data_IF_088581715182
#
_entry.id   IF_088581715182
#
_cell.length_a   1.000
_cell.length_b   1.000
_cell.length_c   1.000
_cell.angle_alpha   90.00
_cell.angle_beta   90.00
_cell.angle_gamma   90.00
#
_symmetry.space_group_name_H-M   'P 1'
#
loop_
_entity.id
_entity.type
_entity.pdbx_description
1 polymer ?
#
# COMPACT_ATOMS: atom_id res chain seq x y z
N UNK A 1 -83.06 -29.73 -11.31
CA UNK A 1 -82.50 -28.89 -10.07
C UNK A 1 -80.96 -28.96 -10.18
N UNK A 2 -80.38 -27.53 -10.94
CA UNK A 2 -79.08 -27.49 -10.94
C UNK A 2 -78.62 -26.74 -9.48
N UNK A 3 -77.43 -27.56 -9.01
CA UNK A 3 -76.93 -26.55 -7.63
C UNK A 3 -75.64 -26.33 -7.86
N UNK A 4 -75.45 -24.78 -8.61
CA UNK A 4 -74.14 -24.35 -9.02
C UNK A 4 -72.97 -24.27 -7.57
N UNK A 5 -71.76 -24.73 -7.61
CA UNK A 5 -70.85 -24.79 -6.96
C UNK A 5 -70.05 -23.15 -7.05
N UNK A 6 -70.15 -22.67 -6.33
CA UNK A 6 -69.23 -21.65 -6.50
C UNK A 6 -67.94 -21.43 -5.74
N UNK A 7 -66.99 -21.72 -6.69
CA UNK A 7 -65.22 -21.49 -6.69
C UNK A 7 -64.68 -20.16 -5.64
N UNK A 8 -64.38 -20.44 -4.77
CA UNK A 8 -63.55 -18.93 -4.44
C UNK A 8 -62.34 -19.19 -4.84
N UNK A 9 -61.78 -17.93 -5.18
CA UNK A 9 -60.22 -18.11 -5.45
C UNK A 9 -59.29 -17.66 -4.45
N UNK A 10 -58.27 -18.70 -3.80
CA UNK A 10 -57.41 -18.48 -2.78
C UNK A 10 -56.56 -17.50 -3.21
N UNK A 11 -56.38 -16.34 -2.72
CA UNK A 11 -55.54 -15.49 -3.11
C UNK A 11 -54.13 -15.97 -2.10
N UNK A 12 -53.40 -16.71 -2.80
CA UNK A 12 -52.17 -17.22 -2.49
C UNK A 12 -51.05 -15.56 -2.50
N UNK A 13 -50.86 -14.86 -0.93
CA UNK A 13 -50.21 -13.94 -0.81
C UNK A 13 -48.74 -13.88 -1.11
N UNK A 14 -47.83 -13.98 -2.06
CA UNK A 14 -46.14 -14.22 -2.09
C UNK A 14 -45.77 -12.98 -1.66
N UNK A 15 -45.62 -13.39 -0.42
CA UNK A 15 -44.46 -12.27 0.73
C UNK A 15 -43.14 -12.62 -0.13
N UNK A 16 -42.85 -11.40 -1.09
CA UNK A 16 -41.51 -11.51 -1.90
C UNK A 16 -40.73 -10.95 0.09
N UNK A 17 -39.89 -11.80 0.41
CA UNK A 17 -39.46 -11.06 1.09
C UNK A 17 -37.88 -10.66 0.20
N UNK A 18 -37.78 -9.25 0.25
CA UNK A 18 -36.95 -8.40 -0.16
C UNK A 18 -35.69 -8.54 0.39
N UNK A 19 -34.46 -10.21 0.39
CA UNK A 19 -33.56 -9.85 0.74
C UNK A 19 -32.72 -8.85 0.67
N UNK A 20 -32.87 -7.37 1.59
CA UNK A 20 -31.80 -6.31 1.46
C UNK A 20 -30.20 -7.40 1.34
N UNK A 21 -29.97 -7.31 0.35
CA UNK A 21 -28.28 -7.58 -0.33
C UNK A 21 -27.86 -6.17 0.53
N UNK A 22 -27.24 -6.42 1.70
CA UNK A 22 -26.29 -5.07 1.77
C UNK A 22 -25.47 -5.05 0.97
N UNK A 23 -26.02 -3.87 0.37
CA UNK A 23 -25.50 -3.03 -0.86
C UNK A 23 -23.76 -2.97 -0.16
N UNK A 24 -22.97 -3.89 -1.63
CA UNK A 24 -21.77 -3.68 -1.34
C UNK A 24 -21.15 -2.51 -1.47
N UNK A 25 -20.39 -1.62 0.03
CA UNK A 25 -20.03 -0.43 -0.09
C UNK A 25 -18.93 0.09 -1.14
N UNK A 26 -18.27 -1.30 -1.94
CA UNK A 26 -16.79 -1.19 -2.46
C UNK A 26 -17.14 -1.50 -3.83
N UNK A 27 -16.39 -1.65 -4.61
CA UNK A 27 -16.00 -1.96 -5.93
C UNK A 27 -14.56 -2.25 -6.04
N UNK A 28 -14.49 -3.62 -6.34
CA UNK A 28 -13.45 -4.70 -6.64
C UNK A 28 -13.05 -4.51 -7.87
N UNK A 29 -11.69 -3.91 -8.58
CA UNK A 29 -11.20 -4.22 -9.96
C UNK A 29 -10.04 -5.08 -9.76
N UNK A 30 -9.75 -6.59 -9.91
CA UNK A 30 -8.69 -7.51 -9.64
C UNK A 30 -7.94 -7.24 -10.85
N UNK A 31 -6.40 -7.52 -10.88
CA UNK A 31 -5.28 -8.12 -11.33
C UNK A 31 -5.27 -7.11 -12.43
N UNK A 32 -5.25 -5.36 -12.61
CA UNK A 32 -5.01 -4.43 -13.06
C UNK A 32 -3.62 -4.87 -13.63
N UNK A 33 -3.03 -5.04 -14.72
CA UNK A 33 -1.83 -5.57 -15.10
C UNK A 33 -1.40 -4.09 -15.57
N UNK A 34 0.32 -3.65 -14.92
CA UNK A 34 0.73 -2.08 -14.79
C UNK A 34 2.12 -2.73 -15.44
N UNK A 35 2.48 -4.20 -15.90
CA UNK A 35 3.70 -4.35 -16.75
C UNK A 35 3.79 -5.59 -17.17
N UNK A 36 5.02 -5.95 -17.48
CA UNK A 36 5.24 -7.40 -17.47
C UNK A 36 7.26 -7.71 -17.38
N UNK A 37 7.17 -8.49 -16.63
CA UNK A 37 8.61 -9.23 -16.22
C UNK A 37 8.89 -10.50 -16.64
N UNK A 38 9.97 -11.26 -17.14
CA UNK A 38 10.21 -12.40 -17.46
C UNK A 38 8.63 -13.58 -17.63
N UNK A 39 7.77 -12.81 -18.44
CA UNK A 39 7.01 -13.45 -19.51
C UNK A 39 5.56 -13.57 -18.36
N UNK A 40 5.50 -13.04 -17.27
CA UNK A 40 4.75 -12.46 -16.20
C UNK A 40 4.09 -11.53 -15.82
N UNK A 41 2.38 -11.22 -15.76
CA UNK A 41 2.17 -10.61 -15.55
C UNK A 41 2.50 -9.52 -14.29
N UNK A 42 2.75 -8.33 -14.12
CA UNK A 42 2.51 -7.43 -12.79
C UNK A 42 1.46 -7.26 -12.63
N UNK A 43 0.86 -7.01 -11.33
CA UNK A 43 -0.40 -6.30 -11.24
C UNK A 43 -0.40 -5.79 -10.14
N UNK A 44 -1.77 -5.05 -9.89
CA UNK A 44 -1.95 -4.52 -8.34
C UNK A 44 -3.63 -4.67 -8.75
N UNK A 45 -4.60 -5.02 -7.57
CA UNK A 45 -5.90 -4.54 -7.28
C UNK A 45 -6.25 -3.19 -6.81
N UNK A 46 -7.65 -3.16 -6.97
CA UNK A 46 -8.02 -1.74 -7.02
C UNK A 46 -8.93 -1.52 -5.57
N UNK A 47 -9.39 -1.20 -5.43
CA UNK A 47 -10.47 -1.51 -4.17
C UNK A 47 -11.43 -0.07 -3.82
N UNK A 48 -12.01 0.34 -4.92
CA UNK A 48 -13.02 1.81 -4.22
C UNK A 48 -14.47 1.54 -3.20
N UNK A 49 -14.08 3.23 -2.55
CA UNK A 49 -15.41 2.72 -1.64
C UNK A 49 -16.66 3.75 -2.20
N UNK A 50 -17.52 3.49 -2.10
CA UNK A 50 -18.70 4.01 -2.65
C UNK A 50 -18.93 5.31 -2.31
N UNK A 51 -18.06 5.93 -1.39
CA UNK A 51 -17.75 7.81 -1.21
C UNK A 51 -16.87 7.86 -1.91
N UNK A 52 -16.18 8.30 -2.65
CA UNK A 52 -14.61 8.95 -2.58
C UNK A 52 -14.47 10.08 -2.43
N UNK A 53 -13.08 10.14 -1.49
CA UNK A 53 -12.55 11.35 -1.20
C UNK A 53 -12.26 11.66 -2.31
N UNK A 54 -11.42 11.05 -3.19
CA UNK A 54 -10.29 11.10 -4.95
C UNK A 54 -9.01 11.10 -4.55
N UNK A 55 -8.78 10.85 -3.46
CA UNK A 55 -7.29 10.30 -2.71
C UNK A 55 -7.20 9.11 -2.89
N UNK A 56 -5.68 8.03 -3.21
CA UNK A 56 -5.73 6.60 -3.15
C UNK A 56 -4.58 6.51 -2.27
N UNK A 57 -4.68 5.38 -1.24
CA UNK A 57 -3.57 4.92 -0.43
C UNK A 57 -3.25 3.21 -1.07
N UNK A 58 -2.08 3.70 -1.42
CA UNK A 58 -1.17 2.65 -2.53
C UNK A 58 -0.69 1.16 -0.62
N UNK A 59 -0.95 0.39 -0.90
CA UNK A 59 -0.31 -0.86 0.22
C UNK A 59 0.47 -1.72 -0.61
N UNK A 60 2.33 -1.51 -0.08
CA UNK A 60 3.21 -2.19 -1.07
C UNK A 60 3.08 -3.82 -0.14
N UNK A 61 2.57 -4.60 -1.21
CA UNK A 61 2.25 -6.46 -0.66
C UNK A 61 3.38 -7.00 -0.59
N UNK A 62 4.32 -6.73 0.31
CA UNK A 62 5.41 -7.33 0.33
C UNK A 62 6.45 -7.66 2.18
N UNK A 63 6.51 -8.74 1.78
CA UNK A 63 7.45 -9.21 3.04
C UNK A 63 9.00 -9.98 3.06
N UNK A 64 10.06 -9.61 3.24
CA UNK A 64 10.56 -9.98 2.82
C UNK A 64 11.31 -9.86 1.01
N UNK A 65 10.22 -8.48 0.45
CA UNK A 65 10.96 -8.52 -0.73
C UNK A 65 9.57 -9.70 -1.75
N UNK A 66 8.66 -10.78 -1.17
CA UNK A 66 8.18 -11.66 -1.61
C UNK A 66 6.92 -10.66 -1.60
N UNK A 67 6.20 -10.77 -2.47
CA UNK A 67 4.58 -10.41 -2.99
C UNK A 67 3.63 -11.53 -3.45
N UNK A 68 2.79 -11.98 -2.33
CA UNK A 68 2.20 -12.74 -2.23
C UNK A 68 0.77 -12.42 -3.21
N UNK A 69 -0.36 -13.21 -3.51
CA UNK A 69 -1.17 -12.83 -4.36
C UNK A 69 -2.22 -13.40 -3.23
N UNK A 70 -3.53 -12.19 -2.90
CA UNK A 70 -4.40 -13.06 -2.47
C UNK A 70 -5.95 -12.52 -2.54
N UNK A 71 -6.80 -13.15 -3.03
CA UNK A 71 -8.32 -12.52 -3.29
C UNK A 71 -8.71 -10.80 -2.75
N UNK A 72 -8.94 -9.94 -3.50
CA UNK A 72 -8.85 -9.05 -2.83
C UNK A 72 -10.24 -8.46 -2.20
N UNK A 73 -11.43 -9.57 -2.33
CA UNK A 73 -12.00 -9.59 -1.35
C UNK A 73 -12.17 -10.57 -0.11
N UNK A 74 -11.14 -11.08 -0.12
CA UNK A 74 -10.44 -12.00 1.22
C UNK A 74 -10.17 -11.13 1.71
N UNK A 75 -8.93 -10.15 1.44
CA UNK A 75 -8.24 -9.27 2.14
C UNK A 75 -8.78 -7.99 2.67
N UNK A 76 -10.12 -7.27 1.51
CA UNK A 76 -10.96 -6.28 2.60
C UNK A 76 -12.61 -7.21 2.51
N UNK A 77 -12.52 -7.70 3.86
CA UNK A 77 -13.99 -8.51 3.70
C UNK A 77 -14.77 -7.46 5.08
N UNK A 78 -15.84 -7.13 5.23
CA UNK A 78 -16.61 -6.53 6.22
C UNK A 78 -17.64 -7.68 6.42
N UNK A 79 -16.71 -8.01 7.72
CA UNK A 79 -18.24 -9.31 8.57
C UNK A 79 -18.78 -8.22 9.59
N UNK A 80 -17.76 -7.68 10.37
CA UNK A 80 -18.64 -6.53 11.53
C UNK A 80 -17.95 -5.34 11.34
N UNK A 81 -18.38 -4.39 11.57
CA UNK A 81 -18.07 -2.75 11.10
C UNK A 81 -17.35 -2.57 13.14
N UNK A 82 -17.16 -3.29 13.70
CA UNK A 82 -16.81 -3.22 15.18
C UNK A 82 -14.77 -4.14 14.87
N UNK A 83 -14.70 -5.02 13.61
CA UNK A 83 -13.49 -5.49 13.89
C UNK A 83 -13.00 -5.03 12.41
N UNK A 84 -12.91 -3.99 11.83
CA UNK A 84 -12.61 -3.50 10.47
C UNK A 84 -11.06 -3.40 10.44
N UNK A 85 -10.47 -4.56 9.65
CA UNK A 85 -8.98 -4.27 9.37
C UNK A 85 -8.17 -3.05 8.89
N UNK A 86 -7.08 -2.89 8.78
CA UNK A 86 -6.37 -1.94 8.06
C UNK A 86 -7.37 -1.40 6.73
N UNK A 87 -7.64 -2.15 5.90
CA UNK A 87 -7.92 -2.03 4.24
C UNK A 87 -9.00 -1.78 4.46
N UNK A 88 -9.94 -2.07 5.40
CA UNK A 88 -11.36 -1.59 5.71
C UNK A 88 -11.61 -0.23 5.95
N UNK A 89 -10.71 0.36 7.45
CA UNK A 89 -10.76 1.31 7.55
C UNK A 89 -10.01 2.52 6.26
N UNK A 90 -9.20 1.83 5.77
CA UNK A 90 -8.79 3.04 4.55
C UNK A 90 -9.71 3.01 3.22
N UNK A 91 -10.96 2.24 2.99
CA UNK A 91 -11.69 2.58 2.08
C UNK A 91 -12.67 3.30 2.69
N UNK A 92 -13.21 3.02 4.48
CA UNK A 92 -14.35 3.00 4.90
C UNK A 92 -14.15 4.79 4.79
N UNK A 93 -12.69 5.46 5.41
CA UNK A 93 -12.53 6.80 4.98
C UNK A 93 -12.30 7.20 3.53
N UNK A 94 -13.08 6.81 2.61
CA UNK A 94 -13.08 7.37 0.94
C UNK A 94 -11.86 7.19 0.55
N UNK A 95 -10.61 6.30 0.92
CA UNK A 95 -9.71 6.12 0.12
C UNK A 95 -9.64 5.14 -1.39
N UNK A 96 -9.61 5.60 -2.08
CA UNK A 96 -9.39 4.42 -3.17
C UNK A 96 -7.86 3.47 -2.56
N UNK A 97 -8.37 2.59 -2.13
CA UNK A 97 -7.39 1.38 -1.97
C UNK A 97 -6.47 0.65 -2.72
N UNK A 98 -5.00 0.47 -3.13
CA UNK A 98 -4.39 0.04 -4.21
C UNK A 98 -3.60 -0.97 -3.68
N UNK A 99 -4.07 -2.50 -3.74
CA UNK A 99 -3.38 -3.34 -3.60
C UNK A 99 -1.77 -3.68 -4.35
N UNK A 100 -0.77 -3.03 -3.98
CA UNK A 100 0.53 -3.03 -5.44
C UNK A 100 1.12 -4.23 -5.27
N UNK A 101 1.85 -5.15 -6.20
CA UNK A 101 2.39 -6.63 -5.99
C UNK A 101 3.37 -5.71 -6.67
N UNK A 102 4.84 -6.86 -6.62
CA UNK A 102 5.88 -6.46 -7.24
C UNK A 102 6.70 -7.95 -8.16
N UNK A 103 7.46 -8.43 -8.98
CA UNK A 103 8.49 -9.54 -8.92
C UNK A 103 8.99 -10.18 -7.43
N UNK A 104 8.43 -11.30 -7.39
CA UNK A 104 9.06 -11.68 -5.87
C UNK A 104 10.09 -12.45 -6.04
N UNK A 105 10.84 -12.27 -4.62
CA UNK A 105 12.31 -13.10 -4.53
C UNK A 105 11.58 -15.04 -4.43
N UNK A 106 12.31 -15.41 -4.62
CA UNK A 106 13.90 -15.61 -5.33
C UNK A 106 14.49 -15.15 -6.32
N UNK A 107 13.35 -15.29 -7.20
CA UNK A 107 13.78 -14.86 -8.96
C UNK A 107 13.91 -13.65 -9.47
N UNK A 108 13.35 -12.33 -8.11
CA UNK A 108 13.82 -11.10 -8.24
C UNK A 108 14.05 -10.62 -7.25
N UNK A 109 15.13 -9.07 -6.89
CA UNK A 109 16.00 -9.42 -6.48
C UNK A 109 15.52 -7.94 -5.76
N UNK A 110 16.04 -6.96 -4.75
CA UNK A 110 15.65 -5.93 -3.80
C UNK A 110 15.69 -4.44 -5.49
N UNK A 111 16.62 -4.52 -5.74
CA UNK A 111 16.41 -4.23 -7.26
C UNK A 111 15.14 -3.82 -8.28
N UNK A 112 15.04 -4.87 -8.81
CA UNK A 112 13.66 -4.95 -9.15
C UNK A 112 12.54 -4.56 -8.82
N UNK A 113 12.61 -5.34 -7.66
CA UNK A 113 11.21 -4.72 -6.56
C UNK A 113 10.97 -3.24 -7.21
N UNK A 114 12.20 -2.64 -6.45
CA UNK A 114 11.92 -1.02 -6.47
C UNK A 114 11.49 -0.40 -7.73
N UNK A 115 12.39 -1.28 -8.84
CA UNK A 115 11.88 -0.83 -10.78
C UNK A 115 10.69 -1.17 -10.73
N UNK A 116 10.12 -2.04 -10.41
CA UNK A 116 8.84 -2.89 -10.45
C UNK A 116 7.81 -1.51 -9.63
N UNK A 117 7.85 -1.25 -8.52
CA UNK A 117 7.22 -0.51 -7.69
C UNK A 117 7.18 1.10 -8.46
N UNK A 118 7.95 1.30 -9.13
CA UNK A 118 8.13 2.82 -9.77
C UNK A 118 7.27 2.76 -10.80
N UNK A 119 7.60 1.71 -11.82
CA UNK A 119 6.15 1.75 -12.80
C UNK A 119 5.40 1.59 -12.22
N UNK A 120 4.86 0.66 -11.37
CA UNK A 120 3.64 0.49 -10.56
C UNK A 120 2.72 1.86 -10.42
N UNK A 121 3.63 2.61 -10.03
CA UNK A 121 2.94 4.33 -9.53
C UNK A 121 2.85 5.16 -10.45
N UNK A 122 3.61 5.05 -11.82
CA UNK A 122 3.47 5.75 -13.07
C UNK A 122 2.44 5.30 -13.49
N UNK A 123 2.01 3.94 -13.46
CA UNK A 123 0.58 3.06 -14.40
C UNK A 123 0.07 4.02 -13.79
N UNK A 124 -0.21 3.87 -12.04
CA UNK A 124 -1.76 4.03 -11.01
C UNK A 124 -2.03 5.36 -11.50
N UNK A 125 -0.68 6.91 -11.81
CA UNK A 125 -1.11 7.67 -11.77
C UNK A 125 -1.51 8.66 -13.57
N UNK A 126 -1.13 7.48 -14.37
CA UNK A 126 -1.68 7.59 -15.36
C UNK A 126 -3.18 7.66 -16.08
N UNK A 127 -3.35 6.37 -15.01
CA UNK A 127 -4.66 5.84 -15.09
C UNK A 127 -5.84 6.67 -13.62
N UNK A 128 -5.42 7.30 -13.26
CA UNK A 128 -5.91 7.76 -11.71
C UNK A 128 -7.47 7.94 -12.01
N UNK A 129 -7.71 8.87 -12.80
CA UNK A 129 -9.38 9.12 -13.77
C UNK A 129 -9.83 8.01 -13.98
N UNK A 130 -9.75 7.14 -14.77
CA UNK A 130 -10.16 5.54 -14.88
C UNK A 130 -10.93 5.23 -13.27
N UNK A 131 -10.28 5.26 -12.30
CA UNK A 131 -10.26 4.74 -11.10
C UNK A 131 -11.30 5.97 -9.84
N UNK A 132 -11.53 7.07 -10.48
CA UNK A 132 -11.96 8.51 -9.87
C UNK A 132 -11.18 9.08 -8.95
N UNK A 133 -9.79 8.84 -9.26
CA UNK A 133 -8.69 9.73 -8.25
C UNK A 133 -8.03 10.36 -9.16
N UNK A 134 -7.41 11.38 -8.05
CA UNK A 134 -6.84 12.49 -8.16
C UNK A 134 -5.25 11.96 -8.15
N UNK A 135 -4.52 12.31 -9.58
CA UNK A 135 -3.26 12.02 -9.32
C UNK A 135 -1.69 12.49 -8.77
N UNK A 136 -2.45 13.82 -8.33
CA UNK A 136 -1.63 14.24 -7.12
C UNK A 136 -1.95 14.40 -5.44
N UNK A 137 -3.03 13.33 -5.77
CA UNK A 137 -3.31 13.13 -4.26
C UNK A 137 -3.30 11.41 -3.72
N UNK A 138 -1.89 10.86 -4.01
CA UNK A 138 -1.61 9.45 -3.88
C UNK A 138 -0.55 9.27 -2.73
N UNK A 139 -1.05 8.47 -1.50
CA UNK A 139 0.08 7.68 -0.43
C UNK A 139 0.34 7.06 -0.95
N UNK A 140 1.35 6.15 -0.18
CA UNK A 140 1.71 4.80 0.21
C UNK A 140 1.93 4.29 1.36
N UNK A 141 1.95 3.33 1.83
CA UNK A 141 2.00 2.64 2.95
C UNK A 141 2.91 1.16 3.21
N UNK A 142 3.45 0.32 3.71
CA UNK A 142 3.99 -0.52 3.94
C UNK A 142 4.66 -0.89 5.02
N UNK A 143 4.95 -2.34 5.41
CA UNK A 143 5.30 -2.79 6.74
C UNK A 143 6.77 -3.37 6.30
N UNK A 144 8.03 -3.27 6.96
CA UNK A 144 9.03 -4.47 6.10
C UNK A 144 9.67 -3.82 5.29
N UNK A 145 10.05 -4.85 4.37
CA UNK A 145 10.37 -4.74 2.99
C UNK A 145 9.35 -3.68 2.14
N UNK A 146 7.61 -4.22 2.29
CA UNK A 146 6.57 -2.72 2.01
C UNK A 146 7.01 -1.57 2.30
N UNK A 147 7.94 -1.27 3.75
CA UNK A 147 7.72 -0.27 4.23
C UNK A 147 9.10 0.51 3.59
N UNK A 148 10.19 -0.39 3.43
CA UNK A 148 11.32 0.17 2.45
C UNK A 148 10.69 0.52 0.64
N UNK A 149 10.14 -0.22 0.08
CA UNK A 149 9.86 0.14 -1.01
C UNK A 149 8.66 1.18 -0.75
N UNK A 150 7.95 1.57 0.10
CA UNK A 150 7.25 2.99 0.66
C UNK A 150 8.04 4.08 0.86
N UNK A 151 9.05 4.10 0.84
CA UNK A 151 10.21 4.80 1.73
C UNK A 151 10.67 5.11 -0.40
N UNK A 152 11.27 4.15 -0.94
CA UNK A 152 11.42 4.18 -1.96
C UNK A 152 10.72 5.78 -2.77
N UNK A 153 9.47 5.08 -3.23
CA UNK A 153 8.90 6.20 -3.92
C UNK A 153 8.57 7.69 -2.91
N UNK A 154 8.58 7.70 -1.31
CA UNK A 154 8.85 8.78 -0.86
C UNK A 154 10.30 9.92 -0.98
N UNK A 155 10.97 9.13 -1.28
CA UNK A 155 12.78 10.09 -1.34
C UNK A 155 13.30 9.85 -2.48
N UNK A 156 13.40 8.57 -3.35
CA UNK A 156 13.78 7.95 -4.54
C UNK A 156 12.48 8.22 -5.68
N UNK A 157 11.38 8.90 -5.74
CA UNK A 157 10.64 9.25 -6.82
C UNK A 157 11.32 10.12 -7.60
N UNK A 158 11.13 9.91 -8.76
CA UNK A 158 11.40 10.93 -9.83
C UNK A 158 9.92 11.42 -10.27
N UNK A 159 10.43 12.57 -11.47
CA UNK A 159 9.24 13.31 -12.18
C UNK A 159 9.29 12.56 -13.88
N UNK A 160 9.70 10.99 -13.75
CA UNK A 160 9.73 10.48 -15.18
C UNK A 160 10.52 11.08 -15.87
N UNK A 161 10.92 10.23 -17.14
CA UNK A 161 11.83 10.55 -18.17
C UNK A 161 11.55 9.79 -19.46
N UNK A 162 11.40 10.49 -20.62
CA UNK A 162 11.76 9.62 -21.88
C UNK A 162 12.08 8.08 -21.80
N UNK A 163 13.24 8.00 -20.95
CA UNK A 163 14.50 6.87 -20.88
C UNK A 163 13.62 5.51 -20.04
N UNK A 164 12.25 5.88 -19.58
CA UNK A 164 12.02 4.37 -18.27
C UNK A 164 11.13 3.69 -18.75
N UNK A 165 10.00 3.98 -19.35
CA UNK A 165 8.74 3.58 -20.54
C UNK A 165 8.16 4.36 -21.22
N UNK A 166 8.25 3.45 -22.80
CA UNK A 166 7.37 4.76 -23.72
C UNK A 166 5.88 5.03 -23.88
N UNK A 167 5.44 4.24 -23.04
CA UNK A 167 4.23 4.90 -22.28
C UNK A 167 3.35 5.78 -21.41
N UNK A 168 4.56 5.24 -20.09
CA UNK A 168 4.33 5.76 -19.04
C UNK A 168 5.70 7.01 -18.11
N UNK A 169 6.60 6.70 -19.35
CA UNK A 169 7.36 7.34 -18.99
C UNK A 169 7.37 8.58 -18.59
N UNK A 170 7.25 10.06 -18.98
CA UNK A 170 7.08 10.79 -18.58
C UNK A 170 6.24 11.06 -17.34
N UNK A 171 5.50 10.32 -16.66
CA UNK A 171 4.43 10.30 -15.37
C UNK A 171 5.72 10.18 -14.03
N UNK A 172 5.23 11.09 -13.37
CA UNK A 172 5.77 11.18 -12.01
C UNK A 172 5.97 9.60 -11.12
N UNK A 173 7.13 8.73 -10.65
CA UNK A 173 6.74 8.23 -9.09
C UNK A 173 7.16 8.81 -8.29
N UNK A 174 7.04 10.09 -8.16
CA UNK A 174 6.56 10.54 -6.48
C UNK A 174 5.24 10.04 -5.86
N UNK A 175 5.45 10.07 -4.76
CA UNK A 175 4.13 10.15 -3.71
C UNK A 175 4.40 11.15 -3.16
N UNK A 176 3.37 11.76 -2.32
CA UNK A 176 2.61 12.79 -1.79
C UNK A 176 2.66 12.72 -0.21
N UNK A 177 2.32 11.74 0.07
CA UNK A 177 2.69 10.99 1.91
C UNK A 177 2.85 9.90 2.12
N UNK A 178 3.86 9.27 3.04
CA UNK A 178 4.33 7.70 3.43
C UNK A 178 4.07 7.62 4.80
N UNK A 179 3.58 6.26 5.23
CA UNK A 179 4.23 5.46 6.35
C UNK A 179 4.72 4.51 6.16
N UNK A 180 5.59 3.91 6.79
CA UNK A 180 6.74 3.06 6.84
C UNK A 180 6.49 2.43 8.18
N UNK A 181 6.20 0.91 8.61
CA UNK A 181 6.41 0.13 9.73
C UNK A 181 7.73 -0.18 8.92
N UNK A 182 8.20 0.36 10.66
CA UNK A 182 9.70 -0.93 10.82
C UNK A 182 10.54 -1.25 9.48
N UNK A 183 10.93 -0.27 8.63
CA UNK A 183 11.68 -0.37 7.54
C UNK A 183 13.30 -0.37 7.59
N UNK A 184 13.54 -1.46 6.65
CA UNK A 184 14.95 -1.40 6.50
C UNK A 184 15.07 -0.33 5.70
N UNK A 185 15.76 1.29 5.89
CA UNK A 185 16.13 2.52 5.39
C UNK A 185 17.46 2.33 4.66
N UNK A 186 18.77 1.19 4.93
CA UNK A 186 20.38 1.57 3.96
C UNK A 186 20.07 -0.38 3.96
N UNK A 187 20.38 -0.36 2.94
CA UNK A 187 19.89 -1.88 1.87
C UNK A 187 21.56 -2.31 2.05
N UNK A 188 22.76 -1.47 2.02
CA UNK A 188 23.78 -1.88 2.21
C UNK A 188 25.07 -3.03 3.52
N UNK A 189 24.02 -2.31 4.51
CA UNK A 189 23.80 -3.69 6.05
C UNK A 189 23.47 -4.71 5.64
N UNK A 190 22.63 -5.05 4.58
CA UNK A 190 21.78 -6.89 4.03
C UNK A 190 22.24 -6.99 2.88
N UNK A 191 23.11 -7.02 2.05
CA UNK A 191 23.12 -6.93 0.79
C UNK A 191 24.27 -7.91 0.82
N UNK A 192 24.46 -9.41 0.34
CA UNK A 192 24.62 -10.48 0.29
C UNK A 192 25.36 -10.84 1.94
N UNK A 193 24.79 -10.93 3.28
CA UNK A 193 24.86 -11.01 4.35
C UNK A 193 24.47 -12.18 4.81
N UNK A 194 25.46 -13.18 5.04
CA UNK A 194 25.75 -14.75 5.04
C UNK A 194 24.66 -15.44 5.87
N UNK A 195 24.19 -14.98 6.64
CA UNK A 195 22.84 -15.29 7.41
C UNK A 195 21.67 -15.01 6.69
N UNK A 196 21.58 -13.62 6.79
CA UNK A 196 19.66 -13.25 6.18
C UNK A 196 20.09 -13.66 4.59
N UNK A 197 20.55 -13.72 3.63
CA UNK A 197 20.63 -13.87 2.42
C UNK A 197 19.99 -15.62 2.40
N UNK A 198 20.53 -16.07 2.98
CA UNK A 198 18.98 -17.67 3.28
C UNK A 198 17.38 -17.42 3.50
N UNK A 199 17.43 -16.87 3.95
CA UNK A 199 15.68 -15.89 4.88
C UNK A 199 14.95 -14.75 3.98
N UNK A 200 15.88 -14.65 3.15
CA UNK A 200 15.65 -13.36 2.26
C UNK A 200 16.41 -13.55 1.29
N UNK A 201 16.51 -14.20 0.17
CA UNK A 201 16.93 -14.24 -1.15
C UNK A 201 16.91 -12.68 -2.05
N UNK A 202 16.17 -11.94 -1.55
CA UNK A 202 16.24 -10.76 -2.35
C UNK A 202 17.33 -9.74 -2.24
N UNK A 203 18.26 -10.23 -1.32
CA UNK A 203 19.12 -9.47 -0.81
C UNK A 203 20.50 -9.73 -1.49
N UNK A 204 20.36 -11.02 -2.13
CA UNK A 204 21.93 -11.16 -2.94
C UNK A 204 21.78 -10.66 -4.32
N UNK A 205 22.34 -9.64 -4.10
CA UNK A 205 22.44 -9.18 -5.61
C UNK A 205 23.81 -8.15 -5.49
N UNK A 206 24.44 -7.62 -6.64
CA UNK A 206 25.95 -6.86 -6.53
C UNK A 206 25.79 -5.66 -5.85
N UNK A 207 26.84 -5.81 -5.15
CA UNK A 207 26.99 -4.39 -3.59
C UNK A 207 26.90 -3.18 -4.34
N UNK A 208 27.24 -3.00 -5.59
CA UNK A 208 27.48 -1.53 -6.03
C UNK A 208 25.97 -1.15 -6.72
N UNK A 209 24.99 -1.88 -6.52
CA UNK A 209 23.40 -1.34 -6.69
C UNK A 209 23.09 -1.34 -5.22
N UNK A 210 23.43 -1.16 -4.32
CA UNK A 210 22.78 -1.16 -2.22
C UNK A 210 22.54 0.15 -2.39
N UNK A 211 23.02 1.28 -3.13
CA UNK A 211 23.33 2.85 -2.74
C UNK A 211 21.67 2.99 -3.38
N UNK A 212 21.66 2.53 -4.72
CA UNK A 212 20.43 2.96 -5.54
C UNK A 212 19.41 2.59 -5.20
N UNK A 213 19.30 1.67 -4.10
CA UNK A 213 18.01 1.46 -3.07
C UNK A 213 18.01 1.24 -1.90
N UNK A 214 18.60 2.28 -1.42
CA UNK A 214 18.82 2.40 0.13
C UNK A 214 18.01 4.21 0.44
N UNK A 215 17.16 4.03 0.78
CA UNK A 215 16.14 5.13 0.84
C UNK A 215 17.27 6.80 1.77
N UNK A 216 17.90 6.02 2.89
CA UNK A 216 18.44 6.62 3.70
C UNK A 216 19.39 7.40 2.60
N UNK A 217 19.91 7.00 1.83
CA UNK A 217 21.38 7.86 1.27
C UNK A 217 20.66 9.07 -0.27
N UNK A 218 19.49 9.14 -0.27
CA UNK A 218 18.74 9.77 -1.39
C UNK A 218 17.58 10.75 -1.00
N UNK A 219 17.44 11.19 0.77
CA UNK A 219 17.02 12.15 1.06
C UNK A 219 17.26 13.40 0.75
N UNK A 220 16.23 14.22 0.72
CA UNK A 220 16.41 15.39 0.23
C UNK A 220 15.01 17.02 1.03
N UNK A 221 15.07 18.03 0.80
CA UNK A 221 14.42 18.54 1.21
C UNK A 221 12.59 19.08 0.62
N UNK A 222 12.80 17.96 -0.87
CA UNK A 222 11.11 17.88 -1.39
C UNK A 222 10.92 16.30 -1.49
N UNK A 223 11.35 15.75 -0.16
CA UNK A 223 10.68 14.86 0.13
C UNK A 223 9.43 14.50 0.32
N UNK A 224 8.56 13.58 0.41
CA UNK A 224 7.36 13.32 0.63
C UNK A 224 7.24 12.84 2.23
N UNK A 225 5.85 14.07 2.77
CA UNK A 225 5.78 13.62 4.45
C UNK A 225 5.75 12.13 4.52
N UNK A 226 6.83 12.32 5.63
CA UNK A 226 7.00 10.73 6.27
C UNK A 226 6.33 10.28 7.37
N UNK A 227 5.98 9.11 7.66
CA UNK A 227 5.26 8.87 9.31
C UNK A 227 6.39 7.21 9.34
N UNK A 228 6.88 7.20 10.13
CA UNK A 228 7.44 6.09 10.93
C UNK A 228 7.04 5.62 11.60
N UNK A 229 6.97 4.51 11.99
CA UNK A 229 6.17 3.34 13.10
C UNK A 229 7.31 2.63 13.29
N UNK A 230 7.88 2.34 14.67
CA UNK A 230 9.15 1.30 14.78
C UNK A 230 8.91 0.74 16.55
N UNK A 231 9.20 -0.51 16.47
CA UNK A 231 9.16 -1.11 17.90
C UNK A 231 10.74 -1.07 18.27
N UNK A 232 10.89 -0.62 19.62
CA UNK A 232 12.07 -0.55 20.48
C UNK A 232 13.04 -1.95 20.67
N UNK A 233 12.19 -3.12 20.13
CA UNK A 233 12.77 -4.41 20.42
C UNK A 233 12.46 -5.27 19.28
N UNK A 234 13.05 -4.71 18.01
CA UNK A 234 12.77 -5.13 17.06
C UNK A 234 14.53 -5.78 16.87
N UNK A 235 14.39 -6.66 16.70
CA UNK A 235 15.78 -7.42 16.32
C UNK A 235 16.06 -7.99 14.49
N UNK A 236 14.80 -7.71 13.97
CA UNK A 236 14.97 -8.59 12.50
C UNK A 236 15.61 -7.07 11.77
N UNK A 237 15.04 -5.88 11.85
CA UNK A 237 15.36 -4.56 11.67
C UNK A 237 15.48 -3.76 12.61
N UNK A 238 16.72 -3.09 13.03
CA UNK A 238 17.28 -2.39 14.59
C UNK A 238 16.00 -1.20 14.19
N UNK A 239 15.43 -0.36 15.15
CA UNK A 239 15.17 0.74 15.26
C UNK A 239 16.35 1.94 14.95
N UNK A 240 17.18 2.00 15.08
CA UNK A 240 18.47 2.54 14.03
C UNK A 240 17.95 2.90 12.67
N UNK A 241 17.20 2.25 11.68
CA UNK A 241 16.99 2.40 11.06
C UNK A 241 16.11 3.33 10.97
N UNK A 242 15.07 3.55 11.34
CA UNK A 242 14.34 4.35 11.19
C UNK A 242 15.04 6.02 12.10
N UNK A 243 15.61 5.82 12.83
CA UNK A 243 15.85 6.79 13.95
C UNK A 243 17.08 7.86 12.69
N UNK A 244 18.41 6.98 11.60
CA UNK A 244 18.91 7.89 11.15
C UNK A 244 18.25 8.09 9.93
N UNK A 245 16.95 7.71 9.39
CA UNK A 245 16.32 8.06 8.40
C UNK A 245 15.58 9.57 9.08
N UNK A 246 14.85 9.42 10.08
CA UNK A 246 14.27 10.83 10.69
C UNK A 246 15.50 11.83 11.14
N UNK A 247 16.39 11.62 11.22
CA UNK A 247 17.64 12.73 11.27
C UNK A 247 18.11 13.25 10.17
N UNK A 248 18.36 12.01 9.04
CA UNK A 248 18.25 12.55 7.61
C UNK A 248 17.39 13.74 7.11
N UNK A 249 16.09 13.43 7.14
CA UNK A 249 14.99 14.20 7.16
C UNK A 249 15.09 15.53 7.30
N UNK A 250 15.53 15.51 8.71
CA UNK A 250 15.44 16.81 9.64
C UNK A 250 16.79 17.26 9.59
N UNK A 251 17.35 16.83 8.79
CA UNK A 251 18.62 17.79 8.13
C UNK A 251 18.37 18.62 7.17
N UNK A 252 18.11 17.88 6.00
CA UNK A 252 16.81 18.12 5.14
C UNK A 252 16.26 19.30 5.33
N UNK A 253 15.66 19.07 6.25
CA UNK A 253 14.18 19.94 6.71
C UNK A 253 12.83 19.92 6.04
N UNK A 254 12.82 18.17 5.55
CA UNK A 254 11.90 17.47 5.35
C UNK A 254 10.41 17.02 6.23
N UNK A 255 9.49 16.81 5.88
CA UNK A 255 8.67 16.30 7.09
C UNK A 255 8.73 15.15 7.46
N UNK A 256 8.89 14.80 8.56
CA UNK A 256 9.39 13.18 9.08
C UNK A 256 9.16 13.36 10.39
N UNK A 257 7.79 12.45 11.10
CA UNK A 257 7.74 12.05 12.43
C UNK A 257 8.14 10.29 12.60
N UNK A 258 8.61 10.33 13.71
CA UNK A 258 8.83 8.71 14.44
C UNK A 258 7.65 8.62 15.55
N UNK A 259 7.32 7.38 15.41
CA UNK A 259 6.27 6.77 16.51
C UNK A 259 7.41 5.67 17.15
N UNK A 260 7.20 5.48 18.29
CA UNK A 260 8.57 4.37 18.75
C UNK A 260 6.88 3.66 19.53
N UNK A 261 6.89 2.08 19.38
CA UNK A 261 6.46 1.31 19.66
C UNK A 261 6.95 0.17 21.21
N UNK A 262 6.64 0.85 22.09
CA UNK A 262 7.61 0.60 23.34
C UNK A 262 7.56 -1.13 23.87
N UNK A 263 8.28 -1.99 23.66
CA UNK A 263 8.71 -3.25 24.08
C UNK A 263 7.73 -3.70 22.66
N UNK A 264 7.94 -3.02 21.72
CA UNK A 264 7.42 -3.94 20.34
C UNK A 264 8.30 -4.44 19.44
N UNK A 265 8.21 -5.51 19.16
CA UNK A 265 9.44 -6.34 17.99
C UNK A 265 8.85 -5.95 16.38
N UNK A 266 9.31 -6.62 15.76
CA UNK A 266 8.64 -6.55 13.88
C UNK A 266 7.21 -6.69 13.90
N UNK A 267 6.78 -6.07 14.55
CA UNK A 267 5.23 -6.22 14.50
C UNK A 267 4.07 -5.21 15.61
N UNK A 268 3.26 -4.79 15.16
CA UNK A 268 2.25 -4.92 16.44
C UNK A 268 1.03 -5.26 16.59
N UNK A 269 1.09 -6.82 17.43
CA UNK A 269 0.24 -6.90 17.87
C UNK A 269 -1.27 -5.55 18.50
N UNK A 270 -2.40 -6.14 19.13
CA UNK A 270 -3.64 -6.06 20.11
C UNK A 270 -3.29 -4.32 19.49
N UNK A 271 -3.04 -3.89 20.95
CA UNK A 271 -3.99 -1.94 21.25
C UNK A 271 -2.64 -1.06 20.37
N UNK A 272 -1.71 -1.98 20.03
CA UNK A 272 0.10 -1.44 19.49
C UNK A 272 -0.54 -0.79 17.83
N UNK A 273 -0.74 -2.14 17.58
CA UNK A 273 -1.70 -2.57 16.20
C UNK A 273 -2.68 -1.19 15.42
N UNK A 274 -3.79 -1.10 16.69
CA UNK A 274 -4.76 0.29 16.73
C UNK A 274 -4.04 1.35 16.52
N UNK A 275 -3.28 1.49 17.33
CA UNK A 275 -2.57 3.12 17.46
C UNK A 275 -2.16 3.17 16.18
N UNK A 276 -1.04 2.13 15.44
CA UNK A 276 -0.89 2.11 14.26
C UNK A 276 -1.34 2.41 13.22
N UNK A 277 -2.31 1.82 13.18
CA UNK A 277 -3.44 2.20 12.29
C UNK A 277 -3.97 3.48 12.37
N UNK A 278 -4.38 3.89 13.57
CA UNK A 278 -4.98 5.59 13.72
C UNK A 278 -3.85 6.36 13.68
N UNK A 279 -2.71 6.14 13.60
CA UNK A 279 -1.66 7.02 13.36
C UNK A 279 -1.53 6.95 11.60
N UNK A 280 -1.83 6.22 10.64
CA UNK A 280 -1.66 6.31 9.34
C UNK A 280 -2.75 6.96 8.67
N UNK A 281 -3.49 6.87 9.39
CA UNK A 281 -5.10 7.02 8.60
C UNK A 281 -4.76 8.64 9.34
N UNK A 282 -4.99 9.18 10.07
CA UNK A 282 -5.04 10.75 10.85
C UNK A 282 -3.27 11.27 9.56
N UNK A 283 -2.59 10.51 9.65
CA UNK A 283 -1.43 11.33 8.43
C UNK A 283 -1.77 11.57 7.20
N UNK A 284 -2.48 10.41 6.36
CA UNK A 284 -3.26 10.74 5.23
C UNK A 284 -4.29 11.64 5.44
N UNK A 285 -4.53 11.42 6.22
CA UNK A 285 -6.26 12.74 6.40
C UNK A 285 -5.32 13.80 6.49
N UNK A 286 -4.28 14.03 6.90
CA UNK A 286 -3.49 15.55 7.16
C UNK A 286 -2.91 15.87 5.79
N UNK A 287 -2.52 15.03 5.10
CA UNK A 287 -1.42 15.27 4.01
C UNK A 287 -1.99 14.99 2.31
N UNK A 288 -3.60 14.01 2.19
CA UNK A 288 -4.02 13.73 1.32
C UNK A 288 -5.02 14.72 0.86
N UNK A 289 -5.61 15.53 2.47
CA UNK A 289 -6.60 16.28 2.32
C UNK A 289 -6.36 17.56 0.94
N UNK A 290 -7.92 17.61 0.45
CA UNK A 290 -7.93 18.61 -0.79
C UNK A 290 -7.78 19.89 -0.19
N UNK A 291 -6.73 20.62 -1.00
CA UNK A 291 -5.73 22.39 -0.61
C UNK A 291 -7.32 22.63 -0.37
N UNK A 292 -7.28 23.56 0.78
CA UNK A 292 -8.47 24.15 0.61
C UNK A 292 -8.28 25.38 0.21
N UNK A 293 -8.69 26.40 -0.92
CA UNK A 293 -8.55 27.31 -1.62
C UNK A 293 -8.77 28.60 -0.73
#
# INVERSE_FOLDING_TARGET
MFRSLFFAPVLLSVCLASSSFAEDWRTIRPDVIYGHKAGMALTYDVVKPVRPNGAAVLFMVSGGWVSTWARPDAVVRIEKPESLNLFEKIVDRGYTLILVRHGSSPYFKVPDAVADVKLAIRHIRAHATDFGMDPARIGVCGGSAGGHLSLILGSMGDDGSDKVDAENGHVSSRVQAVVAYFPPTDIREYVNHKTLSRQFPAIVFPDDQADDVSPLLAVTADDAPTLLIHGDKDELVPISHSQRFLKAMQETKATCELIVMEDAAHGFPGDQGTQAETALLNWFDKYLAVPTK
#
